data_IF_914205652877
#
_entry.id   IF_914205652877
#
_cell.length_a   1.000
_cell.length_b   1.000
_cell.length_c   1.000
_cell.angle_alpha   90.00
_cell.angle_beta   90.00
_cell.angle_gamma   90.00
#
_symmetry.space_group_name_H-M   'P 1'
#
loop_
_entity.id
_entity.type
_entity.pdbx_description
1 polymer ?
#
# COMPACT_ATOMS: atom_id res chain seq x y z
N UNK A 1 -10.43 -12.69 6.52
CA UNK A 1 -12.04 -11.67 5.45
C UNK A 1 -12.44 -11.78 4.34
N UNK A 2 -11.27 -12.56 3.81
CA UNK A 2 -11.67 -12.94 2.54
C UNK A 2 -10.39 -14.23 2.18
N UNK A 3 -10.81 -14.86 0.96
CA UNK A 3 -9.85 -15.91 0.81
C UNK A 3 -10.24 -17.26 0.26
N UNK A 4 -9.39 -17.74 -0.66
CA UNK A 4 -9.68 -19.05 -1.55
C UNK A 4 -8.57 -20.58 -0.88
N UNK A 5 -8.14 -20.18 0.54
CA UNK A 5 -7.55 -21.28 0.72
C UNK A 5 -8.16 -22.82 1.15
N UNK A 6 -7.47 -23.49 0.31
CA UNK A 6 -7.57 -24.79 0.77
C UNK A 6 -6.89 -25.92 1.90
N UNK A 7 -6.37 -25.30 2.52
CA UNK A 7 -5.07 -25.70 4.04
C UNK A 7 -3.94 -25.76 3.26
N UNK A 8 -3.34 -24.96 2.96
CA UNK A 8 -2.11 -25.55 2.34
C UNK A 8 -1.20 -24.83 1.10
N UNK A 9 -2.14 -23.61 0.72
CA UNK A 9 -1.78 -22.39 -0.37
C UNK A 9 -2.54 -21.27 -0.26
N UNK A 10 -1.98 -20.65 1.05
CA UNK A 10 -2.64 -20.12 1.86
C UNK A 10 -3.21 -17.99 0.86
N UNK A 11 -4.00 -18.10 0.27
CA UNK A 11 -4.34 -16.91 -0.48
C UNK A 11 -5.44 -16.16 0.36
N UNK A 12 -5.17 -15.34 1.35
CA UNK A 12 -6.16 -14.56 1.78
C UNK A 12 -6.23 -13.31 2.54
N UNK A 13 -6.60 -12.45 2.76
CA UNK A 13 -6.89 -11.10 3.81
C UNK A 13 -7.52 -11.37 4.97
N UNK A 14 -6.67 -10.66 6.11
CA UNK A 14 -7.32 -11.26 7.47
C UNK A 14 -7.11 -10.43 8.47
N UNK A 15 -6.89 -10.92 9.50
CA UNK A 15 -6.33 -10.99 11.01
C UNK A 15 -5.95 -11.75 11.06
N UNK A 16 -4.82 -11.41 11.82
CA UNK A 16 -3.77 -12.67 12.65
C UNK A 16 -3.15 -12.19 14.01
N UNK A 17 -2.76 -13.25 15.18
CA UNK A 17 -2.32 -12.76 16.35
C UNK A 17 -1.55 -14.15 16.19
N UNK A 18 -1.50 -15.17 15.47
CA UNK A 18 -0.73 -16.58 15.63
C UNK A 18 0.89 -16.04 16.03
N UNK A 19 1.26 -15.05 15.56
CA UNK A 19 2.86 -14.87 15.77
C UNK A 19 2.88 -13.06 15.23
N UNK A 20 3.97 -12.82 16.61
CA UNK A 20 3.69 -11.49 16.48
C UNK A 20 2.41 -10.42 17.05
N UNK A 21 1.99 -9.31 16.72
CA UNK A 21 1.17 -8.54 17.24
C UNK A 21 -0.14 -8.47 16.69
N UNK A 22 -1.58 -8.61 17.00
CA UNK A 22 -3.16 -8.54 16.52
C UNK A 22 -2.72 -7.66 15.34
N UNK A 23 -2.94 -7.73 13.91
CA UNK A 23 -2.83 -7.41 12.74
C UNK A 23 -3.34 -8.06 11.80
N UNK A 24 -3.75 -6.88 10.59
CA UNK A 24 -4.21 -7.06 9.43
C UNK A 24 -2.82 -8.09 8.27
N UNK A 25 -2.86 -9.16 7.57
CA UNK A 25 -2.38 -9.57 7.15
C UNK A 25 -2.85 -10.37 5.75
N UNK A 26 -1.77 -11.07 5.44
CA UNK A 26 -1.94 -11.72 3.99
C UNK A 26 -1.41 -13.38 4.13
N UNK A 27 -1.49 -14.39 3.98
CA UNK A 27 -1.12 -15.40 4.46
C UNK A 27 -0.10 -15.69 2.90
N UNK A 28 1.63 -16.02 3.23
CA UNK A 28 2.29 -15.90 2.03
C UNK A 28 2.24 -17.44 1.20
N UNK A 29 1.10 -18.01 1.53
CA UNK A 29 0.79 -19.32 0.78
C UNK A 29 1.07 -20.62 1.66
N UNK A 30 2.03 -20.86 1.39
CA UNK A 30 2.82 -22.22 2.39
C UNK A 30 4.02 -21.39 3.46
N UNK A 31 2.97 -21.15 4.70
CA UNK A 31 3.85 -20.47 5.84
C UNK A 31 2.95 -20.05 7.20
N UNK A 32 3.89 -18.69 7.81
CA UNK A 32 3.17 -17.82 8.52
C UNK A 32 2.66 -16.64 7.94
N UNK A 33 1.44 -15.76 8.27
CA UNK A 33 1.28 -14.65 7.63
C UNK A 33 2.36 -13.43 7.43
N UNK A 34 2.16 -12.48 6.46
CA UNK A 34 3.13 -11.61 6.49
C UNK A 34 3.08 -10.84 7.96
N UNK A 35 3.98 -10.54 8.19
CA UNK A 35 4.11 -9.59 9.67
C UNK A 35 4.38 -8.32 9.21
N UNK A 36 4.59 -7.18 10.76
CA UNK A 36 5.05 -6.08 10.55
C UNK A 36 4.07 -5.20 10.06
N UNK A 37 2.31 -5.60 9.60
CA UNK A 37 1.87 -4.66 9.15
C UNK A 37 0.89 -4.58 10.45
N UNK A 38 0.10 -3.21 10.78
CA UNK A 38 -0.89 -2.68 11.90
C UNK A 38 -2.00 -3.33 12.18
N UNK A 39 -2.12 -3.38 13.04
CA UNK A 39 -3.59 -3.69 14.02
C UNK A 39 -4.66 -2.52 13.79
N UNK A 40 -5.91 -3.41 14.32
CA UNK A 40 -7.23 -2.25 14.27
C UNK A 40 -6.62 -1.10 15.30
N UNK A 41 -6.63 -0.18 15.32
CA UNK A 41 -6.51 0.78 16.17
C UNK A 41 -8.35 0.99 17.18
N UNK A 42 -9.29 0.73 16.45
CA UNK A 42 -10.90 0.54 16.70
C UNK A 42 -10.82 -0.67 16.23
N UNK A 43 -11.69 -1.58 16.92
CA UNK A 43 -12.49 -2.51 16.07
C UNK A 43 -13.79 -2.17 15.51
N UNK A 44 -14.32 -1.23 15.36
CA UNK A 44 -15.51 -0.38 15.05
C UNK A 44 -14.70 0.51 14.01
N UNK A 45 -13.85 1.26 13.81
CA UNK A 45 -13.44 1.67 12.57
C UNK A 45 -13.47 0.99 11.17
N UNK A 46 -13.34 1.73 10.30
CA UNK A 46 -13.52 0.90 8.88
C UNK A 46 -11.95 1.13 8.57
N UNK A 47 -11.61 -0.16 7.78
CA UNK A 47 -9.84 -0.37 7.38
C UNK A 47 -9.68 -0.13 5.74
N UNK A 48 -9.39 0.07 5.08
CA UNK A 48 -8.93 -0.23 3.82
C UNK A 48 -7.54 -1.64 4.02
N UNK A 49 -8.01 -2.55 3.19
CA UNK A 49 -6.79 -3.68 3.27
C UNK A 49 -7.15 -4.37 2.33
N UNK A 50 -5.85 -4.60 1.61
CA UNK A 50 -5.38 -5.47 0.32
C UNK A 50 -4.33 -5.57 0.68
N UNK A 51 -3.77 -7.27 -0.63
CA UNK A 51 -3.42 -7.76 -0.47
C UNK A 51 -3.11 -8.09 -2.17
N UNK A 52 -1.76 -8.18 -2.77
CA UNK A 52 -0.95 -8.03 -4.21
C UNK A 52 0.00 -9.13 -4.35
N UNK A 53 -0.60 -10.43 -4.80
CA UNK A 53 0.30 -11.21 -4.83
C UNK A 53 0.84 -11.11 -6.38
N UNK A 54 2.44 -11.32 -6.48
CA UNK A 54 3.34 -11.33 -7.53
C UNK A 54 3.69 -12.61 -7.62
N UNK A 55 2.90 -13.59 -8.81
CA UNK A 55 3.82 -14.68 -8.84
C UNK A 55 4.95 -14.85 -10.08
N UNK A 56 5.42 -13.99 -10.62
CA UNK A 56 7.00 -13.76 -10.87
C UNK A 56 7.87 -13.38 -10.38
N UNK A 57 7.63 -12.41 -9.22
CA UNK A 57 8.49 -12.15 -8.01
C UNK A 57 8.77 -12.96 -6.91
N UNK A 58 7.33 -14.05 -6.87
CA UNK A 58 7.67 -14.84 -5.45
C UNK A 58 7.16 -13.84 -4.57
N UNK A 59 6.61 -13.20 -5.00
CA UNK A 59 5.97 -11.90 -3.31
C UNK A 59 4.53 -11.97 -3.27
N UNK A 60 4.40 -11.57 -2.08
CA UNK A 60 3.19 -10.72 -1.49
C UNK A 60 3.25 -9.62 -1.00
N UNK A 61 2.56 -8.47 -1.05
CA UNK A 61 2.85 -7.62 -0.65
C UNK A 61 1.42 -6.91 0.00
N UNK A 62 1.06 -7.18 1.24
CA UNK A 62 -0.20 -6.51 2.26
C UNK A 62 0.02 -4.98 2.04
N UNK A 63 -1.19 -4.13 2.32
CA UNK A 63 -1.13 -2.87 2.07
C UNK A 63 -2.42 -2.28 2.93
N UNK A 64 -2.34 -1.74 3.85
CA UNK A 64 -3.12 -1.39 5.11
C UNK A 64 -2.95 0.14 5.40
N UNK A 65 -4.36 0.66 5.16
CA UNK A 65 -4.49 2.06 6.16
C UNK A 65 -6.12 1.69 7.28
N UNK A 66 -5.26 1.85 8.53
CA UNK A 66 -6.63 2.15 9.67
C UNK A 66 -6.88 3.11 9.84
N UNK A 67 -6.93 4.39 9.40
CA UNK A 67 -7.21 5.57 8.99
C UNK A 67 -8.01 5.80 8.01
N UNK A 68 -9.29 5.55 7.71
CA UNK A 68 -10.14 5.60 6.53
C UNK A 68 -11.02 7.19 6.16
N UNK A 69 -10.71 7.99 7.94
CA UNK A 69 -11.16 9.13 7.67
C UNK A 69 -10.24 10.34 6.80
N UNK A 70 -8.80 9.98 6.93
CA UNK A 70 -8.15 10.72 5.60
C UNK A 70 -8.13 10.33 4.41
N UNK A 71 -7.46 10.84 3.83
CA UNK A 71 -6.74 10.37 2.29
C UNK A 71 -5.71 10.68 1.57
N UNK A 72 -4.77 11.28 2.31
CA UNK A 72 -3.68 12.18 2.02
C UNK A 72 -2.31 11.65 2.56
N UNK A 73 -2.57 10.72 3.89
CA UNK A 73 -1.78 9.96 4.32
C UNK A 73 -1.31 8.70 3.58
N UNK A 74 -0.13 8.21 3.74
CA UNK A 74 0.35 6.92 2.71
C UNK A 74 -0.20 5.49 3.12
N UNK A 75 -0.65 4.18 2.47
CA UNK A 75 -0.57 3.08 3.02
C UNK A 75 -0.01 2.52 3.44
N UNK A 76 0.19 1.66 4.48
CA UNK A 76 1.60 0.70 5.11
C UNK A 76 1.69 -0.29 4.15
N UNK A 77 2.69 -0.50 3.79
CA UNK A 77 3.39 -1.27 3.03
C UNK A 77 4.62 -2.37 3.42
N UNK A 78 3.80 -3.60 3.38
CA UNK A 78 5.25 -4.34 3.73
C UNK A 78 4.73 -5.85 2.53
N UNK A 79 6.12 -5.75 2.18
CA UNK A 79 6.11 -7.45 0.96
C UNK A 79 7.17 -8.55 1.93
N UNK A 80 6.43 -9.49 1.48
CA UNK A 80 7.24 -10.73 1.70
C UNK A 80 7.40 -11.73 0.82
N UNK A 81 8.10 -12.59 0.82
CA UNK A 81 8.77 -13.64 -0.26
C UNK A 81 7.50 -14.31 0.18
N UNK A 82 6.40 -15.35 -0.96
CA UNK A 82 4.99 -15.77 -1.59
C UNK A 82 5.39 -17.14 -2.17
N UNK A 83 5.12 -18.17 -1.30
CA UNK A 83 4.95 -19.42 -2.40
C UNK A 83 3.55 -19.77 -3.02
N UNK A 84 3.57 -20.12 -4.44
CA UNK A 84 2.35 -20.28 -4.78
C UNK A 84 2.21 -22.14 -4.98
N UNK A 85 0.63 -21.98 -4.93
CA UNK A 85 -0.04 -23.33 -5.47
C UNK A 85 -1.09 -23.59 -5.44
N UNK A 86 -1.90 -24.36 -5.95
CA UNK A 86 -3.59 -24.55 -6.10
C UNK A 86 -4.11 -23.81 -4.23
N UNK A 87 -5.30 -23.11 -4.70
CA UNK A 87 -6.18 -22.78 -3.84
C UNK A 87 -7.71 -23.13 -4.18
N UNK A 88 -8.82 -22.87 -3.36
CA UNK A 88 -10.08 -23.11 -4.24
C UNK A 88 -10.24 -22.72 -5.98
N UNK A 89 -11.74 -23.55 -6.81
CA UNK A 89 -11.78 -22.62 -7.45
C UNK A 89 -12.91 -21.23 -7.25
N UNK A 90 -13.42 -21.25 -5.69
CA UNK A 90 -14.19 -20.08 -5.73
C UNK A 90 -13.15 -19.46 -4.59
N UNK A 91 -13.14 -18.21 -4.36
CA UNK A 91 -13.12 -17.50 -3.41
C UNK A 91 -14.33 -17.11 -2.57
N UNK A 92 -14.26 -16.82 -1.47
CA UNK A 92 -15.27 -16.46 0.07
C UNK A 92 -14.92 -15.59 0.27
N UNK A 93 -16.00 -14.55 0.62
CA UNK A 93 -15.80 -13.23 0.95
C UNK A 93 -16.29 -13.40 2.57
N UNK A 94 -16.24 -12.96 3.96
CA UNK A 94 -16.40 -12.96 5.54
C UNK A 94 -16.01 -14.47 5.85
N UNK A 95 -14.71 -15.01 4.92
CA UNK A 95 -14.04 -16.89 5.39
C UNK A 95 -12.90 -15.99 4.70
N UNK A 96 -12.12 -17.24 5.59
CA UNK A 96 -10.68 -17.53 4.75
C UNK A 96 -11.19 -18.81 3.67
N UNK A 97 -11.42 -19.50 4.08
CA UNK A 97 -11.89 -21.24 3.40
C UNK A 97 -13.27 -21.10 2.68
N UNK A 98 -13.66 -21.18 1.63
CA UNK A 98 -15.11 -21.37 1.16
C UNK A 98 -15.60 -23.02 1.22
N UNK A 99 -14.96 -23.69 1.96
CA UNK A 99 -14.91 -25.18 2.08
C UNK A 99 -15.47 -25.07 3.84
N UNK A 100 -15.04 -24.17 4.63
CA UNK A 100 -14.55 -24.49 6.35
C UNK A 100 -15.47 -23.22 6.59
N UNK A 101 -16.51 -22.98 7.90
CA UNK A 101 -16.73 -21.68 7.99
C UNK A 101 -16.09 -21.23 9.28
N UNK A 102 -14.98 -21.93 9.80
CA UNK A 102 -14.26 -22.32 11.23
C UNK A 102 -13.81 -20.85 11.55
N UNK A 103 -13.69 -19.69 10.48
CA UNK A 103 -12.59 -18.82 10.77
C UNK A 103 -13.34 -17.85 9.76
N UNK A 104 -14.53 -17.50 10.34
CA UNK A 104 -15.32 -16.52 9.82
C UNK A 104 -14.96 -15.17 10.31
N UNK A 105 -15.26 -14.46 9.42
CA UNK A 105 -15.15 -13.08 9.43
C UNK A 105 -16.51 -12.18 10.31
N UNK A 106 -16.54 -11.43 11.70
CA UNK A 106 -17.26 -10.80 12.34
C UNK A 106 -17.39 -9.44 12.27
N UNK A 107 -18.28 -8.63 11.35
CA UNK A 107 -18.11 -6.85 10.76
C UNK A 107 -18.59 -6.74 9.48
N UNK A 108 -18.50 -5.72 9.16
CA UNK A 108 -19.39 -5.50 8.04
C UNK A 108 -17.96 -5.18 6.52
N UNK A 109 -18.42 -5.94 5.97
CA UNK A 109 -17.67 -5.47 4.67
C UNK A 109 -18.05 -4.76 3.59
N UNK A 110 -17.59 -4.03 3.00
CA UNK A 110 -17.74 -2.92 1.74
C UNK A 110 -16.72 -2.99 0.53
N UNK A 111 -16.92 -2.68 -0.38
CA UNK A 111 -15.70 -2.51 -1.42
C UNK A 111 -15.16 -3.61 -1.90
N UNK A 112 -15.55 -4.74 -1.54
CA UNK A 112 -15.09 -5.72 -2.19
C UNK A 112 -14.75 -6.06 -3.54
N UNK A 113 -13.00 -6.00 -3.82
CA UNK A 113 -12.98 -6.05 -5.25
C UNK A 113 -11.64 -6.77 -5.08
N UNK A 114 -11.91 -7.75 -6.99
CA UNK A 114 -10.96 -9.11 -7.22
C UNK A 114 -9.89 -8.36 -8.04
N UNK A 115 -9.03 -8.32 -8.81
CA UNK A 115 -7.75 -7.58 -9.91
C UNK A 115 -7.28 -9.14 -10.51
N UNK A 116 -6.92 -9.50 -11.68
CA UNK A 116 -6.50 -10.65 -12.26
C UNK A 116 -4.83 -10.18 -12.66
N UNK A 117 -4.54 -8.47 -12.16
CA UNK A 117 -3.26 -7.98 -12.28
C UNK A 117 -2.92 -6.84 -10.87
N UNK A 118 -1.19 -7.19 -11.02
CA UNK A 118 -0.48 -6.38 -10.08
C UNK A 118 -1.26 -5.16 -10.02
N UNK A 119 -2.11 -4.09 -9.19
CA UNK A 119 -1.94 -3.38 -9.19
C UNK A 119 -0.92 -2.35 -8.25
N UNK A 120 -0.66 -0.84 -8.87
CA UNK A 120 0.37 0.06 -8.38
C UNK A 120 -0.36 0.73 -6.84
N UNK A 121 0.33 0.84 -5.91
CA UNK A 121 0.19 1.08 -5.06
C UNK A 121 -1.06 2.92 -5.12
N UNK A 122 -0.55 3.27 -5.93
CA UNK A 122 -1.57 4.58 -6.56
C UNK A 122 -2.88 4.13 -7.16
N UNK A 123 -3.14 2.82 -7.74
CA UNK A 123 -4.32 2.38 -8.16
C UNK A 123 -5.08 1.86 -6.67
N UNK A 124 -4.54 1.25 -5.54
CA UNK A 124 -4.59 1.11 -4.66
C UNK A 124 -5.34 2.00 -3.58
N UNK A 125 -4.55 3.08 -3.30
CA UNK A 125 -5.02 4.64 -2.57
C UNK A 125 -6.37 5.20 -3.76
N UNK A 126 -6.70 5.09 -5.09
CA UNK A 126 -7.64 5.29 -5.63
C UNK A 126 -8.79 4.28 -5.46
N UNK A 127 -8.33 2.92 -4.90
CA UNK A 127 -9.62 2.17 -4.48
C UNK A 127 -9.77 2.80 -3.13
N UNK A 128 -8.88 2.74 -2.47
CA UNK A 128 -9.16 3.48 -0.93
C UNK A 128 -10.12 4.89 -0.39
N UNK A 129 -9.54 5.64 -1.32
CA UNK A 129 -10.24 6.99 -1.57
C UNK A 129 -11.83 6.84 -2.07
N UNK A 130 -12.22 6.06 -3.14
CA UNK A 130 -13.14 6.09 -4.10
C UNK A 130 -13.75 4.97 -3.65
N UNK A 131 -13.51 3.51 -3.44
CA UNK A 131 -14.40 2.25 -3.28
C UNK A 131 -14.96 2.17 -5.14
N UNK A 132 -16.31 1.54 -4.84
CA UNK A 132 -16.73 1.59 -6.12
C UNK A 132 -16.77 2.52 -7.02
N UNK A 133 -16.94 3.75 -6.81
CA UNK A 133 -16.77 4.94 -7.60
C UNK A 133 -15.80 4.98 -8.44
N UNK A 134 -14.44 4.31 -7.60
CA UNK A 134 -13.13 4.54 -8.07
C UNK A 134 -13.07 3.92 -9.43
N UNK A 135 -13.85 2.19 -9.49
CA UNK A 135 -14.16 1.63 -10.52
C UNK A 135 -14.73 1.62 -11.86
N UNK A 136 -15.92 2.27 -11.52
CA UNK A 136 -16.73 2.93 -12.40
C UNK A 136 -16.24 4.36 -13.23
N UNK A 137 -15.40 4.45 -12.87
CA UNK A 137 -14.87 5.87 -13.57
C UNK A 137 -14.76 7.17 -13.24
N UNK A 138 -15.71 7.13 -11.80
CA UNK A 138 -16.51 8.72 -11.32
C UNK A 138 -15.17 9.45 -10.29
N UNK A 139 -13.74 8.97 -10.14
CA UNK A 139 -13.41 8.92 -9.23
C UNK A 139 -12.26 10.25 -10.22
N UNK A 140 -11.93 11.32 -9.64
CA UNK A 140 -10.46 12.30 -10.08
C UNK A 140 -9.46 11.20 -10.52
N UNK A 141 -8.60 11.44 -11.40
CA UNK A 141 -7.59 10.70 -12.01
C UNK A 141 -6.60 10.13 -10.69
N UNK A 142 -5.76 9.35 -10.79
CA UNK A 142 -5.04 9.04 -9.41
C UNK A 142 -4.39 9.96 -8.66
N UNK A 143 -4.39 10.09 -7.71
CA UNK A 143 -3.81 10.98 -6.40
C UNK A 143 -2.31 11.78 -7.58
N UNK A 144 -2.45 12.62 -8.15
CA UNK A 144 -1.39 13.28 -9.05
C UNK A 144 0.08 12.91 -7.85
N UNK A 145 1.33 12.84 -8.71
CA UNK A 145 2.63 13.20 -8.37
C UNK A 145 2.62 14.11 -7.47
N UNK A 146 3.38 14.43 -5.70
CA UNK A 146 3.06 16.09 -6.01
C UNK A 146 3.85 16.43 -6.44
N UNK A 147 3.05 18.04 -7.33
CA UNK A 147 4.26 18.25 -8.08
C UNK A 147 5.83 18.75 -7.65
N UNK A 148 6.19 18.43 -8.80
CA UNK A 148 7.78 18.58 -8.57
C UNK A 148 8.37 19.56 -10.05
N UNK A 149 8.40 20.87 -9.33
CA UNK A 149 8.66 21.71 -10.67
C UNK A 149 10.49 22.38 -9.90
N UNK A 150 11.31 21.64 -11.14
CA UNK A 150 12.34 22.49 -11.20
C UNK A 150 13.20 23.30 -12.13
N UNK A 151 13.13 24.96 -11.80
CA UNK A 151 13.74 25.88 -12.49
C UNK A 151 15.37 26.55 -12.44
N UNK A 152 15.64 26.85 -13.62
CA UNK A 152 17.17 27.16 -13.61
C UNK A 152 17.21 28.36 -13.57
N UNK A 153 17.38 29.21 -12.57
CA UNK A 153 17.83 30.97 -12.50
C UNK A 153 18.33 30.92 -13.26
N UNK A 154 18.40 33.02 -13.54
CA UNK A 154 19.74 33.53 -14.31
C UNK A 154 20.74 33.85 -13.79
N UNK A 155 20.58 34.19 -12.32
CA UNK A 155 21.88 34.04 -11.57
C UNK A 155 22.85 32.49 -11.38
N UNK A 156 22.66 31.50 -12.07
CA UNK A 156 23.17 30.14 -11.58
C UNK A 156 22.46 29.31 -10.82
N UNK A 157 21.60 29.78 -10.25
CA UNK A 157 20.76 28.87 -9.26
C UNK A 157 19.97 27.46 -9.68
N UNK A 158 19.42 27.01 -8.99
CA UNK A 158 18.39 26.19 -9.25
C UNK A 158 17.32 26.36 -8.20
N UNK A 159 15.80 26.74 -8.51
CA UNK A 159 14.68 26.47 -7.43
C UNK A 159 13.83 25.31 -7.82
N UNK A 160 13.82 24.58 -6.56
CA UNK A 160 12.93 23.04 -6.85
C UNK A 160 11.76 23.87 -5.88
N UNK A 161 10.14 23.63 -6.37
CA UNK A 161 9.22 23.76 -5.79
C UNK A 161 8.77 22.47 -5.63
N UNK A 162 8.00 22.53 -4.74
CA UNK A 162 7.33 21.20 -4.85
C UNK A 162 5.76 21.16 -3.58
N UNK A 163 5.14 20.10 -4.21
CA UNK A 163 4.15 19.65 -2.68
C UNK A 163 4.54 18.49 -1.72
N UNK A 164 3.80 19.10 -0.57
CA UNK A 164 4.32 18.36 0.68
C UNK A 164 5.63 18.05 1.16
N UNK A 165 6.73 17.05 1.46
CA UNK A 165 7.98 17.13 1.79
C UNK A 165 9.20 16.64 0.46
N UNK A 166 9.69 17.38 0.45
CA UNK A 166 11.00 17.16 -0.07
C UNK A 166 11.79 16.09 0.63
N UNK A 167 12.29 14.79 0.11
CA UNK A 167 13.53 14.06 0.44
C UNK A 167 14.37 14.27 -0.57
N UNK A 168 15.55 14.01 -0.32
CA UNK A 168 17.04 13.92 -0.66
C UNK A 168 17.82 12.50 -0.29
N UNK A 169 18.45 12.23 -1.04
CA UNK A 169 19.48 11.13 -1.48
C UNK A 169 21.31 11.18 -1.51
N UNK A 170 21.93 10.32 -1.11
CA UNK A 170 23.13 10.29 -1.65
C UNK A 170 23.07 9.90 -3.26
N UNK A 171 22.30 8.64 -3.12
CA UNK A 171 22.12 7.78 -4.06
C UNK A 171 20.47 7.63 -5.04
N UNK A 172 20.28 7.16 -6.09
CA UNK A 172 18.91 6.80 -6.29
C UNK A 172 17.61 6.04 -5.89
N UNK A 173 18.65 5.09 -4.78
CA UNK A 173 18.06 3.97 -4.01
C UNK A 173 17.91 4.74 -2.88
N UNK A 174 18.21 5.52 -2.49
CA UNK A 174 18.57 5.97 -0.86
C UNK A 174 19.83 5.96 -0.05
N UNK A 175 19.69 5.67 0.94
CA UNK A 175 18.92 6.44 2.06
C UNK A 175 18.21 7.28 2.07
N UNK A 176 16.41 7.74 2.10
CA UNK A 176 15.69 8.87 2.06
C UNK A 176 15.83 9.69 3.12
N UNK A 177 15.85 11.04 3.06
CA UNK A 177 15.82 11.76 4.64
C UNK A 177 14.75 12.98 4.18
N UNK A 178 14.00 13.56 4.96
CA UNK A 178 13.22 14.79 4.97
C UNK A 178 14.22 15.83 4.68
N UNK A 179 14.27 16.84 4.10
CA UNK A 179 14.79 18.20 4.17
C UNK A 179 13.42 19.03 4.97
N UNK A 180 14.00 19.70 5.60
CA UNK A 180 13.35 20.84 6.70
C UNK A 180 13.41 22.05 5.76
N UNK A 181 12.09 22.69 5.53
CA UNK A 181 12.01 23.44 4.57
C UNK A 181 10.69 24.12 4.37
N UNK A 182 10.37 25.23 3.83
CA UNK A 182 9.35 25.54 2.83
C UNK A 182 8.96 24.71 1.35
N UNK A 183 7.38 24.47 1.02
CA UNK A 183 7.33 24.25 -0.07
C UNK A 183 8.32 24.55 -1.58
N UNK A 184 8.80 25.58 -1.23
CA UNK A 184 10.57 25.99 -2.38
C UNK A 184 11.97 26.20 -1.88
N UNK A 185 13.18 25.50 -2.26
CA UNK A 185 14.14 25.63 -2.14
C UNK A 185 15.24 26.22 -3.33
N UNK A 186 15.97 26.86 -2.39
CA UNK A 186 16.91 27.21 -4.25
C UNK A 186 18.49 26.33 -3.61
N UNK A 187 18.58 25.83 -4.85
CA UNK A 187 20.35 24.85 -4.82
C UNK A 187 21.00 25.79 -5.66
N UNK A 188 22.30 25.87 -4.97
CA UNK A 188 23.50 25.90 -5.58
C UNK A 188 24.24 24.97 -6.24
N UNK A 189 24.30 24.50 -7.42
CA UNK A 189 24.56 23.43 -8.73
C UNK A 189 26.42 23.41 -8.02
N UNK A 190 26.25 22.73 -7.54
CA UNK A 190 27.89 22.39 -6.62
C UNK A 190 28.75 21.38 -7.04
N UNK A 191 28.63 20.82 -8.15
CA UNK A 191 29.01 19.38 -9.00
C UNK A 191 28.79 18.67 -8.38
N UNK A 192 27.93 18.45 -7.33
CA UNK A 192 28.01 16.73 -6.92
C UNK A 192 26.20 16.38 -7.45
N UNK A 193 26.31 15.27 -7.54
CA UNK A 193 24.43 14.59 -8.15
C UNK A 193 24.10 14.70 -6.85
N UNK A 194 22.99 15.28 -6.71
CA UNK A 194 21.95 15.07 -5.43
C UNK A 194 20.28 14.42 -6.32
N UNK A 195 20.23 13.65 -5.65
CA UNK A 195 18.85 12.65 -5.41
C UNK A 195 17.55 13.44 -4.78
N UNK A 196 16.44 13.67 -5.23
CA UNK A 196 15.56 14.40 -4.47
C UNK A 196 14.42 13.85 -5.22
N UNK A 197 13.19 13.41 -4.02
CA UNK A 197 11.22 13.38 -4.69
C UNK A 197 10.63 13.80 -3.35
N UNK A 198 9.81 14.08 -4.28
CA UNK A 198 8.47 15.03 -3.33
C UNK A 198 7.91 13.90 -2.99
N UNK A 199 7.73 13.74 -2.02
CA UNK A 199 6.27 13.22 -0.81
C UNK A 199 5.54 13.51 -0.22
N UNK A 200 3.69 13.07 -0.46
CA UNK A 200 2.74 13.52 -0.11
C UNK A 200 3.00 13.24 1.81
N UNK A 201 2.57 14.69 2.29
CA UNK A 201 2.42 14.91 3.82
C UNK A 201 1.61 13.89 4.08
#
# INVERSE_FOLDING_TARGET
VMGHDNGGWDRTIGLDNRSGDFRYTSFIGNGRPVLGTPGPEDTDAWTFLAAVYDQEEEEVTVYVDTDVSTTDDNLVVVTEPAFFGLGHNTLSIGNLRPDNAAEGWVGLIDNAFVYEIKLTVRQLMTLRNGGASAILGEMPAPLDPPALEIMRNTNGTVTVTFEGTLQVAPSAIGPWKDMVGESSITLEPNEEMQFGRAVRN
#
